data_IF_404601098719
#
_entry.id   IF_404601098719
#
_cell.length_a   1.000
_cell.length_b   1.000
_cell.length_c   1.000
_cell.angle_alpha   90.00
_cell.angle_beta   90.00
_cell.angle_gamma   90.00
#
_symmetry.space_group_name_H-M   'P 1'
#
loop_
_entity.id
_entity.type
_entity.pdbx_description
1 polymer ?
#
# COMPACT_ATOMS: atom_id res chain seq x y z
N UNK A 1 15.08 -14.13 12.57
CA UNK A 1 15.08 -14.36 11.31
C UNK A 1 13.48 -13.50 11.46
N UNK A 2 13.28 -12.71 10.16
CA UNK A 2 11.92 -12.24 10.58
C UNK A 2 11.52 -13.03 8.78
N UNK A 3 10.02 -13.48 8.76
CA UNK A 3 9.37 -13.59 7.94
C UNK A 3 8.32 -12.01 7.53
N UNK A 4 8.23 -12.15 6.30
CA UNK A 4 7.22 -11.17 5.99
C UNK A 4 6.76 -11.80 5.26
N UNK A 5 4.81 -11.78 4.88
CA UNK A 5 3.95 -12.37 4.02
C UNK A 5 3.16 -11.28 3.44
N UNK A 6 3.08 -10.92 2.47
CA UNK A 6 2.82 -10.11 1.92
C UNK A 6 1.87 -10.63 0.60
N UNK A 7 0.81 -9.86 -0.13
CA UNK A 7 0.09 -10.14 -1.43
C UNK A 7 0.30 -8.97 -2.21
N UNK A 8 1.08 -8.13 -1.25
CA UNK A 8 1.05 -6.32 -2.67
C UNK A 8 2.98 -6.35 -2.17
N UNK A 9 3.62 -6.89 -3.16
CA UNK A 9 4.72 -6.52 -3.00
C UNK A 9 5.66 -5.89 -4.37
N UNK A 10 7.05 -5.30 -4.40
CA UNK A 10 7.10 -4.83 -5.82
C UNK A 10 8.05 -6.18 -6.67
N UNK A 11 7.55 -6.14 -8.02
CA UNK A 11 7.70 -5.06 -8.75
C UNK A 11 6.50 -4.43 -9.03
N UNK A 12 5.70 -4.95 -8.86
CA UNK A 12 3.65 -3.73 -8.60
C UNK A 12 4.30 -2.79 -7.98
N UNK A 13 3.64 -1.34 -8.61
CA UNK A 13 3.55 -0.27 -8.37
C UNK A 13 2.20 -0.05 -7.37
N UNK A 14 2.50 0.66 -6.47
CA UNK A 14 1.61 1.10 -5.54
C UNK A 14 1.95 1.40 -4.10
N UNK A 15 0.80 1.89 -3.10
CA UNK A 15 1.51 2.35 -2.01
C UNK A 15 1.97 1.40 -0.90
N UNK A 16 0.74 0.17 -0.80
CA UNK A 16 0.79 -0.84 -0.39
C UNK A 16 2.35 -1.48 -0.65
N UNK A 17 2.00 -1.75 -1.64
CA UNK A 17 3.67 -2.17 -2.37
C UNK A 17 5.06 -1.49 -2.05
N UNK A 18 5.23 -0.52 -1.94
CA UNK A 18 6.06 0.54 -1.51
C UNK A 18 6.16 0.53 0.10
N UNK A 19 5.18 0.40 0.79
CA UNK A 19 4.99 0.32 2.07
C UNK A 19 5.87 -1.30 2.63
N UNK A 20 5.46 -2.18 1.69
CA UNK A 20 6.16 -3.54 2.62
C UNK A 20 7.43 -3.66 1.77
N UNK A 21 7.73 -2.95 0.69
CA UNK A 21 8.95 -2.82 0.26
C UNK A 21 10.05 -2.14 1.46
N UNK A 22 9.58 -1.21 1.76
CA UNK A 22 10.33 -0.06 3.00
C UNK A 22 10.47 -0.53 4.31
N UNK A 23 9.37 -1.71 4.78
CA UNK A 23 9.26 -1.96 5.69
C UNK A 23 10.84 -3.45 6.21
N UNK A 24 10.47 -3.88 4.78
CA UNK A 24 11.32 -5.36 4.35
C UNK A 24 12.64 -5.03 4.01
N UNK A 25 13.29 -3.52 3.27
CA UNK A 25 14.32 -3.56 3.46
C UNK A 25 14.87 -2.74 4.72
N UNK A 26 14.02 -2.05 5.47
CA UNK A 26 14.36 -1.74 6.71
C UNK A 26 14.48 -2.20 7.63
N UNK A 27 13.81 -3.74 8.19
CA UNK A 27 14.03 -4.95 8.99
C UNK A 27 14.94 -5.46 8.54
N UNK A 28 15.42 -5.70 6.82
CA UNK A 28 16.99 -6.41 6.66
C UNK A 28 18.21 -5.87 7.10
N UNK A 29 18.15 -4.51 7.72
CA UNK A 29 19.41 -3.99 7.98
C UNK A 29 19.38 -4.12 9.45
N UNK A 30 18.76 -5.22 10.39
CA UNK A 30 18.90 -5.42 11.66
C UNK A 30 18.57 -7.03 12.12
N UNK A 31 18.33 -7.80 10.87
CA UNK A 31 18.15 -9.17 10.82
C UNK A 31 17.90 -10.18 8.99
N UNK A 32 18.04 -11.06 9.30
CA UNK A 32 17.65 -12.22 8.02
C UNK A 32 16.21 -11.81 7.93
N UNK A 33 16.02 -11.62 6.81
CA UNK A 33 14.41 -11.57 6.35
C UNK A 33 13.64 -12.56 5.14
N UNK A 34 13.01 -13.54 5.03
CA UNK A 34 12.55 -13.98 4.34
C UNK A 34 11.12 -13.75 3.80
N UNK A 35 10.88 -13.64 2.23
CA UNK A 35 9.52 -13.23 2.25
C UNK A 35 8.49 -13.74 1.28
N UNK A 36 7.85 -14.00 1.56
CA UNK A 36 6.39 -14.81 0.88
C UNK A 36 5.35 -13.70 0.14
N UNK A 37 5.64 -13.63 -1.46
CA UNK A 37 4.49 -12.76 -2.14
C UNK A 37 3.91 -13.05 -2.64
N UNK A 38 3.03 -12.97 -3.34
CA UNK A 38 2.04 -13.20 -4.50
C UNK A 38 2.90 -13.07 -6.02
N UNK A 39 2.94 -13.96 -6.88
CA UNK A 39 3.77 -13.98 -7.85
C UNK A 39 3.24 -12.87 -8.55
N UNK A 40 4.44 -12.39 -9.84
CA UNK A 40 4.11 -10.71 -10.42
C UNK A 40 5.18 -11.78 -12.16
N UNK A 41 4.94 -10.97 -13.25
CA UNK A 41 5.62 -11.83 -13.98
C UNK A 41 6.46 -11.04 -14.20
N UNK A 42 7.14 -9.57 -13.83
CA UNK A 42 8.63 -9.22 -14.22
C UNK A 42 8.99 -9.49 -12.76
N UNK A 43 8.81 -10.37 -11.99
CA UNK A 43 9.15 -10.39 -10.64
C UNK A 43 10.81 -10.87 -10.75
N UNK A 44 11.52 -11.78 -11.76
CA UNK A 44 12.87 -11.93 -11.88
C UNK A 44 13.88 -11.12 -11.57
N UNK A 45 13.97 -9.61 -12.37
CA UNK A 45 15.06 -8.99 -12.50
C UNK A 45 14.88 -7.69 -11.19
N UNK A 46 13.84 -7.44 -10.63
CA UNK A 46 13.56 -6.89 -9.13
C UNK A 46 14.35 -7.95 -7.70
N UNK A 47 13.56 -9.03 -8.11
CA UNK A 47 14.15 -10.36 -6.73
C UNK A 47 15.90 -10.57 -6.70
N UNK A 48 16.40 -10.66 -8.07
CA UNK A 48 17.75 -10.48 -8.55
C UNK A 48 18.54 -9.09 -7.21
N UNK A 49 18.02 -8.04 -7.26
CA UNK A 49 18.96 -7.05 -6.92
C UNK A 49 18.51 -6.36 -4.97
N UNK A 50 18.11 -7.38 -4.44
CA UNK A 50 17.62 -7.47 -3.40
C UNK A 50 18.77 -8.24 -2.20
N UNK A 51 19.18 -8.17 -1.28
CA UNK A 51 19.61 -8.72 -0.53
C UNK A 51 18.92 -9.84 0.43
N UNK A 52 17.51 -9.59 0.85
CA UNK A 52 17.34 -10.70 1.52
C UNK A 52 15.88 -11.81 0.13
N UNK A 53 16.06 -13.23 0.67
CA UNK A 53 14.83 -14.52 -0.18
C UNK A 53 13.73 -13.42 -0.28
N UNK A 54 13.30 -13.96 -1.51
CA UNK A 54 11.55 -13.83 -1.69
C UNK A 54 11.46 -15.23 -1.93
N UNK A 55 10.27 -15.43 -1.73
CA UNK A 55 9.46 -16.49 -2.60
C UNK A 55 8.02 -16.29 -3.06
N UNK A 56 8.34 -16.44 -4.30
CA UNK A 56 6.69 -15.92 -5.48
C UNK A 56 5.88 -17.02 -5.55
N UNK A 57 4.74 -16.78 -4.58
CA UNK A 57 3.93 -17.71 -4.97
C UNK A 57 2.76 -17.46 -5.57
N UNK A 58 2.61 -18.20 -6.81
CA UNK A 58 1.48 -17.94 -8.05
C UNK A 58 0.60 -19.43 -7.77
N UNK A 59 -0.04 -19.46 -9.37
CA UNK A 59 -1.31 -20.25 -9.63
C UNK A 59 -2.38 -19.30 -9.02
N UNK A 60 -3.96 -20.22 -9.09
CA UNK A 60 -5.20 -20.00 -9.15
C UNK A 60 -5.07 -18.89 -7.93
N UNK A 61 -5.68 -18.12 -8.27
CA UNK A 61 -6.06 -16.72 -7.00
C UNK A 61 -7.16 -17.56 -5.89
N UNK A 62 -7.60 -18.07 -6.34
CA UNK A 62 -8.51 -19.12 -5.10
C UNK A 62 -7.89 -19.45 -3.95
N UNK A 63 -6.67 -20.19 -4.06
CA UNK A 63 -5.90 -21.24 -3.87
C UNK A 63 -4.81 -20.79 -3.49
N UNK A 64 -3.96 -19.43 -3.55
CA UNK A 64 -3.32 -19.23 -3.67
C UNK A 64 -2.64 -18.66 -1.96
N UNK A 65 -3.88 -17.74 -1.31
CA UNK A 65 -3.55 -17.86 0.26
C UNK A 65 -3.38 -19.35 1.14
N UNK A 66 -4.22 -20.31 0.32
CA UNK A 66 -3.95 -21.42 0.90
C UNK A 66 -2.20 -22.25 0.48
N UNK A 67 -1.99 -22.03 -0.44
CA UNK A 67 -0.33 -22.65 -0.76
C UNK A 67 0.63 -21.61 -0.10
N UNK A 68 0.39 -20.37 -0.06
CA UNK A 68 1.35 -19.46 0.46
C UNK A 68 1.63 -19.85 1.94
N UNK A 69 0.31 -20.04 2.99
CA UNK A 69 0.12 -20.07 4.25
C UNK A 69 1.27 -21.98 4.33
N UNK A 70 1.00 -22.67 3.64
CA UNK A 70 1.69 -23.97 3.41
C UNK A 70 3.16 -24.11 3.28
N UNK A 71 3.38 -23.06 2.29
CA UNK A 71 4.70 -22.84 2.18
C UNK A 71 5.32 -21.71 3.42
N UNK A 72 5.23 -21.50 3.89
CA UNK A 72 5.33 -20.44 5.46
C UNK A 72 5.65 -21.16 6.76
N UNK A 73 4.35 -21.78 6.73
CA UNK A 73 4.30 -23.08 8.05
C UNK A 73 5.43 -24.16 7.86
N UNK A 74 5.42 -24.63 6.81
CA UNK A 74 6.74 -25.68 6.23
C UNK A 74 7.88 -24.95 6.50
N UNK A 75 8.35 -24.19 6.24
CA UNK A 75 9.56 -23.03 6.51
C UNK A 75 9.72 -22.80 7.90
N UNK A 76 8.57 -22.18 8.90
CA UNK A 76 9.10 -22.12 10.14
C UNK A 76 9.04 -23.10 11.20
N UNK A 77 8.62 -24.87 10.74
CA UNK A 77 9.23 -25.62 10.95
C UNK A 77 10.62 -25.75 10.52
N UNK A 78 11.27 -26.01 9.43
CA UNK A 78 12.44 -26.13 9.25
C UNK A 78 13.64 -25.08 10.04
N UNK A 79 12.89 -24.01 10.35
CA UNK A 79 14.26 -23.11 10.71
C UNK A 79 13.49 -22.12 11.95
N UNK A 80 13.90 -22.68 13.15
CA UNK A 80 14.38 -22.85 14.75
C UNK A 80 14.38 -21.27 14.79
N UNK A 81 15.07 -20.35 13.86
CA UNK A 81 15.68 -19.04 14.24
C UNK A 81 14.91 -17.73 14.20
N UNK A 82 13.31 -18.32 13.33
CA UNK A 82 12.37 -17.36 12.91
C UNK A 82 11.74 -16.87 14.29
N UNK A 83 11.68 -15.67 14.65
CA UNK A 83 11.29 -14.66 15.41
C UNK A 83 9.69 -14.04 15.26
N UNK A 84 9.57 -13.88 14.54
CA UNK A 84 8.03 -13.02 14.27
C UNK A 84 7.94 -13.42 12.49
N UNK A 85 6.26 -13.26 12.47
CA UNK A 85 5.83 -13.37 11.10
C UNK A 85 5.21 -12.00 10.93
N UNK A 86 5.40 -11.31 9.78
CA UNK A 86 5.14 -9.67 10.33
C UNK A 86 3.47 -10.31 8.43
N UNK A 87 2.53 -9.66 8.20
CA UNK A 87 2.23 -9.27 7.19
C UNK A 87 1.11 -7.66 7.25
N UNK A 88 0.99 -7.64 5.86
CA UNK A 88 -0.01 -6.55 5.48
C UNK A 88 -1.29 -6.41 5.68
N UNK A 89 -1.68 -8.25 5.75
CA UNK A 89 -3.41 -8.14 5.76
C UNK A 89 -3.52 -9.41 6.85
N UNK A 90 -4.83 -9.05 7.95
CA UNK A 90 -4.92 -10.34 8.54
C UNK A 90 -4.69 -11.83 7.56
N UNK A 91 -6.24 -11.61 6.31
CA UNK A 91 -5.83 -13.36 5.76
C UNK A 91 -4.70 -13.83 5.41
N UNK A 92 -3.71 -13.08 5.44
CA UNK A 92 -2.03 -13.33 5.57
C UNK A 92 -1.65 -14.80 6.44
N UNK A 93 -2.61 -13.97 7.75
CA UNK A 93 -1.99 -14.95 8.56
C UNK A 93 -2.61 -15.60 9.32
N UNK A 94 -3.56 -15.81 8.67
CA UNK A 94 -5.29 -16.78 9.05
C UNK A 94 -4.82 -17.89 9.21
N UNK A 95 -4.56 -18.56 8.21
CA UNK A 95 -3.98 -19.89 8.53
C UNK A 95 -2.30 -20.60 8.66
N UNK A 96 -1.71 -19.55 9.04
CA UNK A 96 -0.40 -19.70 9.91
C UNK A 96 -0.27 -19.98 10.96
N UNK A 97 0.29 -21.30 11.55
CA UNK A 97 0.20 -21.92 12.64
C UNK A 97 1.62 -22.07 13.14
N UNK A 98 1.38 -21.45 13.61
CA UNK A 98 2.88 -20.90 14.55
C UNK A 98 2.70 -20.24 15.61
N UNK A 99 4.11 -20.72 16.97
CA UNK A 99 4.33 -20.43 18.39
C UNK A 99 4.88 -18.90 17.87
N UNK A 100 5.31 -18.48 16.63
CA UNK A 100 5.88 -16.93 17.09
C UNK A 100 5.22 -16.13 16.56
N UNK A 101 5.36 -14.92 17.23
CA UNK A 101 4.95 -13.82 16.95
C UNK A 101 4.20 -13.45 15.79
N UNK A 102 3.00 -13.26 15.88
CA UNK A 102 2.29 -12.62 14.68
C UNK A 102 2.12 -11.30 14.68
N UNK A 103 2.31 -10.44 13.83
CA UNK A 103 2.43 -9.14 13.78
C UNK A 103 1.10 -8.98 12.32
N UNK A 104 0.73 -7.77 12.35
CA UNK A 104 -0.34 -7.92 11.32
C UNK A 104 -0.82 -6.07 10.96
N UNK A 105 -0.22 -5.37 9.97
CA UNK A 105 -0.55 -4.04 9.60
C UNK A 105 -1.51 -4.30 9.01
N UNK A 106 -2.44 -3.04 9.67
CA UNK A 106 -3.62 -2.59 9.29
C UNK A 106 -4.01 -1.00 8.42
N UNK A 107 -5.01 -1.13 7.81
CA UNK A 107 -4.50 -0.21 6.50
C UNK A 107 -6.05 0.53 6.06
N UNK A 108 -7.52 0.18 7.20
CA UNK A 108 -8.60 0.58 7.36
C UNK A 108 -9.50 -0.41 6.63
N UNK A 109 -9.41 -0.30 5.10
CA UNK A 109 -10.77 -0.86 3.88
C UNK A 109 -10.69 -2.47 4.48
N UNK A 110 -9.49 -3.16 4.50
CA UNK A 110 -9.64 -4.81 4.74
C UNK A 110 -10.49 -5.07 6.30
N UNK A 111 -10.47 -4.03 7.10
CA UNK A 111 -10.92 -4.41 8.50
C UNK A 111 -12.83 -3.58 8.26
N UNK A 112 -12.70 -2.48 7.84
CA UNK A 112 -14.41 -1.76 7.81
C UNK A 112 -15.37 -2.85 7.28
N UNK A 113 -15.79 -3.33 8.60
CA UNK A 113 -17.12 -4.33 8.02
C UNK A 113 -17.68 -3.86 9.21
N UNK A 114 -19.11 -3.53 9.01
CA UNK A 114 -20.22 -4.17 10.07
C UNK A 114 -20.23 -4.74 10.94
N UNK A 115 -20.36 -4.68 12.62
CA UNK A 115 -19.97 -5.24 13.61
C UNK A 115 -20.45 -5.83 13.60
N UNK A 116 -20.96 -7.43 13.67
CA UNK A 116 -21.35 -8.54 14.52
C UNK A 116 -21.96 -9.17 12.84
N UNK A 117 -21.15 -8.69 11.51
CA UNK A 117 -21.24 -9.25 10.29
C UNK A 117 -20.57 -10.57 9.97
N UNK A 118 -20.73 -11.20 9.26
CA UNK A 118 -19.83 -12.94 8.93
C UNK A 118 -18.28 -12.46 8.76
N UNK A 119 -18.21 -11.27 7.94
CA UNK A 119 -16.45 -10.62 7.76
C UNK A 119 -16.38 -10.57 8.83
N UNK A 120 -17.02 -9.68 10.28
CA UNK A 120 -16.13 -9.08 11.11
C UNK A 120 -15.86 -10.57 12.23
N UNK A 121 -17.05 -11.10 12.16
CA UNK A 121 -16.79 -12.49 12.98
C UNK A 121 -15.41 -13.26 12.84
N UNK A 122 -15.24 -13.51 11.44
CA UNK A 122 -13.82 -14.25 10.90
C UNK A 122 -12.85 -13.17 11.03
N UNK A 123 -12.78 -11.76 10.72
CA UNK A 123 -12.04 -11.04 11.40
C UNK A 123 -11.24 -11.14 13.13
N UNK A 124 -12.19 -11.02 13.47
CA UNK A 124 -11.95 -11.48 14.81
C UNK A 124 -11.11 -12.29 15.39
N UNK A 125 -11.85 -13.83 14.46
CA UNK A 125 -11.70 -15.01 14.86
C UNK A 125 -9.97 -15.37 14.39
N UNK A 126 -9.90 -14.07 13.40
CA UNK A 126 -8.47 -14.30 13.19
C UNK A 126 -7.65 -13.26 13.77
N UNK A 127 -7.52 -12.01 14.48
CA UNK A 127 -6.96 -11.19 15.08
C UNK A 127 -7.03 -11.74 16.72
N UNK A 128 -8.03 -12.68 17.06
CA UNK A 128 -7.78 -13.60 18.56
C UNK A 128 -6.19 -14.56 18.61
N UNK A 129 -5.60 -14.53 17.49
CA UNK A 129 -4.13 -15.48 16.95
C UNK A 129 -3.00 -14.50 16.63
N UNK A 130 -3.40 -13.08 16.55
CA UNK A 130 -2.20 -12.31 16.42
C UNK A 130 -1.84 -11.71 17.72
N UNK A 131 -0.36 -11.20 17.86
CA UNK A 131 0.21 -11.18 18.95
C UNK A 131 -0.28 -9.41 19.17
N UNK A 132 0.44 -8.61 17.76
CA UNK A 132 0.59 -7.43 17.63
C UNK A 132 -0.05 -6.90 16.28
N UNK A 133 -1.08 -6.09 16.65
CA UNK A 133 -1.59 -5.17 15.29
C UNK A 133 -0.95 -3.44 14.87
N UNK A 134 -0.16 -3.12 14.03
CA UNK A 134 0.20 -2.10 13.80
C UNK A 134 -1.03 -1.19 12.74
N UNK A 135 -1.27 0.05 13.49
CA UNK A 135 -2.39 0.36 12.81
C UNK A 135 -1.91 1.55 11.86
N UNK A 136 -2.16 2.15 10.61
CA UNK A 136 -0.96 3.21 10.08
C UNK A 136 -1.68 4.22 10.18
N UNK A 137 -2.68 4.63 11.33
CA UNK A 137 -3.01 6.23 11.73
C UNK A 137 -4.05 5.22 13.05
N UNK A 138 -4.42 6.65 13.55
CA UNK A 138 -4.95 6.87 15.26
C UNK A 138 -6.51 6.24 14.02
N UNK A 139 -6.89 7.01 12.83
CA UNK A 139 -8.53 6.22 12.44
C UNK A 139 -8.36 5.30 12.48
N UNK A 140 -7.34 4.63 11.75
CA UNK A 140 -7.94 3.12 11.51
C UNK A 140 -7.55 2.59 12.70
N UNK A 141 -6.89 2.91 13.96
CA UNK A 141 -7.20 2.14 15.71
C UNK A 141 -8.32 2.40 15.70
N UNK A 142 -9.00 3.45 16.01
CA UNK A 142 -10.26 4.02 15.91
C UNK A 142 -11.40 2.39 15.53
N UNK A 143 -11.19 2.42 14.09
CA UNK A 143 -11.88 1.76 13.55
C UNK A 143 -11.94 0.13 13.98
N UNK A 144 -10.54 0.00 14.16
CA UNK A 144 -10.27 -1.50 14.67
C UNK A 144 -11.01 -2.21 16.05
N UNK A 145 -10.78 -1.19 17.32
CA UNK A 145 -11.60 -0.72 18.33
C UNK A 145 -12.66 -1.58 18.60
N UNK A 146 -13.67 -0.33 17.54
CA UNK A 146 -14.62 0.17 17.17
C UNK A 146 -15.85 -1.79 16.78
N UNK A 147 -14.68 -2.24 15.79
CA UNK A 147 -15.08 -3.56 14.92
C UNK A 147 -15.10 -4.46 16.21
N UNK A 148 -14.05 -4.32 17.23
CA UNK A 148 -13.80 -5.36 18.32
C UNK A 148 -12.42 -5.87 18.52
N UNK A 149 -11.84 -5.67 17.54
CA UNK A 149 -10.26 -5.88 18.52
C UNK A 149 -9.68 -5.29 19.48
N UNK A 150 -9.01 -5.97 20.06
CA UNK A 150 -8.24 -5.83 21.70
C UNK A 150 -7.51 -4.34 21.39
N UNK A 151 -7.97 -3.02 21.96
CA UNK A 151 -7.08 -2.57 22.05
C UNK A 151 -5.35 -2.33 22.27
N UNK A 152 -5.41 -3.11 24.04
CA UNK A 152 -3.94 -3.62 24.19
C UNK A 152 -3.42 -3.75 23.23
N UNK A 153 -3.89 -5.11 22.09
CA UNK A 153 -2.94 -5.46 20.89
C UNK A 153 -2.62 -4.24 20.02
N UNK A 154 -3.08 -3.03 20.19
CA UNK A 154 -2.80 -2.06 18.58
C UNK A 154 -1.84 -0.95 18.98
N UNK A 155 -0.67 -0.72 18.55
CA UNK A 155 -0.29 0.21 18.36
C UNK A 155 -0.28 0.96 16.75
N UNK A 156 -0.31 2.37 17.06
CA UNK A 156 -0.62 3.26 15.84
C UNK A 156 1.10 3.18 15.49
N UNK A 157 1.50 3.34 14.13
CA UNK A 157 2.31 3.48 13.81
C UNK A 157 2.41 4.00 11.98
N UNK A 158 2.79 5.64 12.04
CA UNK A 158 2.70 6.07 10.56
C UNK A 158 3.61 5.08 9.44
N UNK A 159 3.13 5.25 8.26
CA UNK A 159 3.50 4.79 6.97
C UNK A 159 5.05 5.28 7.14
N UNK A 160 6.00 5.15 6.77
CA UNK A 160 7.18 6.05 6.55
C UNK A 160 7.08 6.29 4.73
N UNK A 161 8.21 6.88 4.48
CA UNK A 161 8.59 7.00 3.01
C UNK A 161 10.14 6.65 3.26
N UNK A 162 10.44 6.46 2.09
CA UNK A 162 12.22 7.27 1.43
C UNK A 162 12.39 8.19 1.82
N UNK A 163 13.68 8.78 1.66
CA UNK A 163 13.92 10.17 1.32
C UNK A 163 14.41 10.70 0.01
N UNK A 164 13.32 11.64 -0.75
CA UNK A 164 13.67 11.67 -1.53
C UNK A 164 15.23 11.05 -2.49
N UNK A 165 14.78 11.00 -3.71
CA UNK A 165 16.30 10.82 -4.54
C UNK A 165 16.84 12.77 -4.69
N UNK A 166 17.90 12.57 -5.05
CA UNK A 166 18.47 13.93 -5.50
C UNK A 166 18.01 14.12 -6.90
N UNK A 167 17.05 14.88 -7.10
CA UNK A 167 16.78 15.73 -8.76
C UNK A 167 18.05 16.27 -9.33
N UNK A 168 17.84 15.51 -10.75
CA UNK A 168 19.03 16.58 -11.57
C UNK A 168 18.50 18.06 -12.06
N UNK A 169 19.36 18.78 -11.71
CA UNK A 169 18.97 20.30 -12.08
C UNK A 169 18.30 20.60 -13.32
N UNK A 170 18.51 19.28 -14.76
CA UNK A 170 17.77 19.46 -16.11
C UNK A 170 16.67 19.45 -15.83
N UNK A 171 16.05 18.55 -14.81
CA UNK A 171 14.73 17.68 -14.46
C UNK A 171 13.83 19.52 -13.66
N UNK A 172 14.23 19.90 -13.10
CA UNK A 172 14.02 21.20 -12.20
C UNK A 172 13.73 22.48 -13.32
N UNK A 173 15.09 22.50 -13.93
CA UNK A 173 14.92 23.81 -14.98
C UNK A 173 13.13 23.38 -16.03
N UNK A 174 13.65 22.00 -16.46
CA UNK A 174 12.72 21.76 -17.41
C UNK A 174 10.94 21.96 -17.05
N UNK A 175 10.77 21.42 -15.36
CA UNK A 175 9.36 21.74 -14.66
C UNK A 175 9.48 23.24 -14.53
N UNK A 176 10.48 24.10 -13.87
CA UNK A 176 10.50 25.39 -14.18
C UNK A 176 9.64 26.23 -15.21
N UNK A 177 10.26 25.45 -16.48
CA UNK A 177 10.05 26.42 -17.33
C UNK A 177 8.71 25.66 -18.18
N UNK A 178 8.06 24.72 -17.73
CA UNK A 178 6.73 24.33 -18.18
C UNK A 178 5.59 25.31 -17.04
N UNK A 179 6.03 25.48 -15.90
CA UNK A 179 5.40 26.03 -15.08
C UNK A 179 5.94 28.14 -15.09
N UNK A 180 6.39 28.17 -16.05
CA UNK A 180 6.87 29.62 -16.00
C UNK A 180 5.36 30.49 -16.11
N UNK A 181 5.08 31.74 -15.09
CA UNK A 181 4.18 32.25 -14.97
C UNK A 181 2.82 31.64 -15.03
N UNK A 182 2.85 30.76 -14.29
CA UNK A 182 1.51 29.33 -13.89
C UNK A 182 1.50 30.01 -12.20
N UNK A 183 0.50 30.68 -11.54
CA UNK A 183 -0.11 30.46 -10.46
C UNK A 183 -1.66 31.23 -10.09
N UNK A 184 -2.12 30.28 -9.21
CA UNK A 184 -1.49 29.40 -8.33
C UNK A 184 -1.28 28.02 -9.51
N UNK A 185 -0.42 27.08 -8.37
CA UNK A 185 0.02 25.96 -9.13
C UNK A 185 -0.54 24.84 -8.25
N UNK A 186 -1.65 24.38 -8.70
CA UNK A 186 -1.76 22.90 -8.03
C UNK A 186 -1.80 21.13 -8.42
N UNK A 187 -1.47 20.32 -8.01
CA UNK A 187 -1.01 19.08 -8.06
C UNK A 187 -1.52 18.05 -7.51
N UNK A 188 -2.14 17.28 -7.84
CA UNK A 188 -2.74 15.78 -7.73
C UNK A 188 -1.52 14.42 -8.33
N UNK A 189 -1.19 13.76 -7.26
CA UNK A 189 -0.20 12.51 -7.49
C UNK A 189 -1.10 11.67 -6.66
N UNK A 190 -2.01 10.69 -7.92
CA UNK A 190 -2.58 9.85 -7.60
C UNK A 190 -3.28 8.84 -8.72
N UNK A 191 -3.71 7.81 -8.44
CA UNK A 191 -4.50 6.65 -9.74
C UNK A 191 -5.35 7.70 -10.07
N UNK A 192 -5.81 7.33 -10.93
CA UNK A 192 -7.51 8.17 -11.81
C UNK A 192 -8.60 7.22 -11.74
N UNK A 193 -8.61 7.18 -10.36
CA UNK A 193 -10.13 5.79 -10.00
C UNK A 193 -11.02 7.09 -9.38
N UNK A 194 -12.13 7.01 -9.96
CA UNK A 194 -13.48 7.67 -9.18
C UNK A 194 -13.31 8.23 -7.60
N UNK A 195 -12.62 7.48 -6.69
CA UNK A 195 -12.54 8.12 -4.85
C UNK A 195 -11.82 9.12 -5.28
N UNK A 196 -11.02 9.22 -6.08
CA UNK A 196 -9.92 10.76 -6.07
C UNK A 196 -10.64 11.93 -6.39
N UNK A 197 -11.52 11.82 -7.35
CA UNK A 197 -12.63 12.64 -7.08
C UNK A 197 -11.86 13.86 -8.01
N UNK A 198 -11.07 13.42 -9.28
CA UNK A 198 -10.52 14.53 -10.13
C UNK A 198 -11.88 15.31 -10.82
N UNK A 199 -12.67 14.54 -11.14
CA UNK A 199 -13.77 15.76 -11.64
C UNK A 199 -14.11 16.57 -11.09
N UNK A 200 -14.26 16.59 -9.77
CA UNK A 200 -14.53 17.99 -9.26
C UNK A 200 -13.48 19.00 -9.04
N UNK A 201 -12.65 18.21 -8.86
CA UNK A 201 -11.41 19.67 -9.29
C UNK A 201 -11.53 20.21 -9.91
N UNK A 202 -11.26 19.24 -11.12
CA UNK A 202 -11.68 20.02 -12.96
C UNK A 202 -12.96 21.17 -12.53
N UNK A 203 -13.88 20.58 -12.49
CA UNK A 203 -15.14 21.94 -12.09
C UNK A 203 -14.83 22.97 -11.20
N UNK A 204 -14.05 23.00 -10.43
CA UNK A 204 -14.03 23.58 -9.65
C UNK A 204 -12.70 24.68 -10.19
N UNK A 205 -11.98 24.24 -10.96
CA UNK A 205 -10.95 24.73 -12.08
C UNK A 205 -11.49 25.83 -12.80
N UNK A 206 -13.04 25.31 -13.47
CA UNK A 206 -13.61 26.23 -14.60
C UNK A 206 -13.67 27.62 -13.39
N UNK A 207 -13.83 27.80 -12.29
CA UNK A 207 -14.61 28.82 -11.55
C UNK A 207 -13.35 29.98 -11.09
N UNK A 208 -12.22 28.94 -11.17
CA UNK A 208 -10.90 29.56 -10.15
C UNK A 208 -10.28 30.36 -11.51
N UNK A 209 -10.15 29.89 -12.71
CA UNK A 209 -9.74 30.24 -13.74
C UNK A 209 -9.90 31.75 -13.68
N UNK A 210 -11.48 32.16 -13.70
CA UNK A 210 -11.93 33.53 -13.60
C UNK A 210 -10.76 34.57 -12.93
N UNK A 211 -10.56 34.11 -11.53
CA UNK A 211 -10.45 35.03 -10.60
C UNK A 211 -8.54 34.68 -10.79
N UNK A 212 -8.23 33.55 -11.12
CA UNK A 212 -6.96 33.16 -11.39
C UNK A 212 -6.53 32.77 -12.82
N UNK A 213 -6.41 33.71 -13.92
CA UNK A 213 -6.13 32.88 -15.29
C UNK A 213 -4.77 32.78 -15.52
N UNK A 214 -3.76 32.56 -14.88
CA UNK A 214 -2.99 31.73 -15.10
C UNK A 214 -2.46 30.53 -13.99
N UNK A 215 -3.78 29.91 -13.57
CA UNK A 215 -3.78 29.14 -12.77
C UNK A 215 -3.74 27.64 -13.62
N UNK A 216 -2.70 26.78 -12.77
CA UNK A 216 -2.55 25.33 -13.00
C UNK A 216 -2.93 24.13 -12.66
N UNK A 217 -3.14 23.15 -13.05
CA UNK A 217 -3.25 21.94 -12.54
C UNK A 217 -2.95 20.92 -12.98
N UNK A 218 -2.18 20.28 -12.08
CA UNK A 218 -1.25 19.18 -13.11
C UNK A 218 -1.89 17.58 -12.08
N UNK A 219 -2.21 16.45 -13.00
CA UNK A 219 -2.42 15.55 -12.49
C UNK A 219 -1.41 14.27 -12.99
N UNK A 220 -0.74 13.61 -11.77
CA UNK A 220 0.05 12.98 -12.52
C UNK A 220 -0.53 11.17 -11.67
N UNK A 221 -0.44 10.49 -12.74
CA UNK A 221 -0.94 8.92 -12.83
C UNK A 221 -1.35 8.62 -13.97
N UNK A 222 -2.11 7.52 -13.70
CA UNK A 222 -2.78 6.82 -14.34
C UNK A 222 -4.42 5.75 -13.93
N UNK A 223 -4.97 5.52 -14.62
CA UNK A 223 -6.42 4.76 -14.12
C UNK A 223 -7.88 4.20 -15.27
N UNK A 224 -8.30 4.31 -14.91
CA UNK A 224 -9.76 3.53 -15.55
C UNK A 224 -10.59 5.29 -15.88
N UNK A 225 -10.26 6.62 -15.20
CA UNK A 225 -10.78 7.57 -15.22
C UNK A 225 -10.05 8.47 -16.52
N UNK A 226 -8.66 8.14 -16.62
CA UNK A 226 -8.06 8.83 -17.68
C UNK A 226 -8.49 9.65 -18.69
N UNK A 227 -9.35 8.58 -19.55
CA UNK A 227 -9.87 9.06 -20.90
C UNK A 227 -11.29 10.54 -20.52
N UNK A 228 -12.35 9.98 -19.50
CA UNK A 228 -12.79 11.14 -18.58
C UNK A 228 -12.54 12.19 -18.52
N UNK A 229 -11.48 11.97 -17.31
CA UNK A 229 -10.53 13.25 -17.18
C UNK A 229 -10.46 13.96 -18.50
N UNK A 230 -9.78 13.43 -19.56
CA UNK A 230 -9.69 14.25 -20.35
C UNK A 230 -10.65 14.68 -21.25
N UNK A 231 -11.64 14.18 -22.05
CA UNK A 231 -13.18 14.31 -22.28
C UNK A 231 -13.86 15.75 -21.24
N UNK A 232 -13.35 15.56 -19.77
CA UNK A 232 -14.36 16.62 -19.37
C UNK A 232 -13.27 18.11 -19.04
N UNK A 233 -11.90 17.37 -19.50
CA UNK A 233 -10.99 18.66 -20.07
C UNK A 233 -11.18 19.99 -20.65
N UNK A 234 -11.33 18.76 -21.77
CA UNK A 234 -11.66 19.68 -23.49
C UNK A 234 -12.96 20.20 -22.90
N UNK A 235 -14.20 19.75 -22.76
CA UNK A 235 -15.86 20.32 -22.53
C UNK A 235 -15.69 21.42 -22.00
N UNK A 236 -14.49 21.74 -21.26
CA UNK A 236 -14.46 22.84 -19.81
C UNK A 236 -13.46 23.77 -20.65
N UNK A 237 -12.87 23.63 -21.43
CA UNK A 237 -11.63 24.26 -22.40
C UNK A 237 -10.28 24.68 -21.44
N UNK A 238 -10.24 23.95 -20.54
CA UNK A 238 -9.08 23.55 -19.60
C UNK A 238 -8.20 23.60 -20.04
N UNK A 239 -7.81 22.83 -21.17
CA UNK A 239 -6.02 22.03 -21.76
C UNK A 239 -4.82 23.33 -21.97
N UNK A 240 -4.91 24.66 -21.22
CA UNK A 240 -4.01 25.30 -21.68
C UNK A 240 -3.12 24.97 -20.49
#
# INVERSE_FOLDING_TARGET
>A
MYIVVTRSFPPEVGGMQNLMWGLTCSLAKYNLVKVFADFHENYKEHDQKVSFSIDRVGGIKLLRKHRKSYLVNEFIKKNKNVSCVIADHWKSLELIKTTKKKICLIHSKEINHKKGSFANRRILKAFNNIDQVVANSEYTKNLAVEIGIDENKIIVINPGVFPPKEIDKSSINEAENLLKNKNPRLITVSRFDKRKNHEKVIMALRNLKQIYPNIIYTCIGYGEEEENIKKLTNELELNE
#
